data_IF_813175832169
#
_entry.id   IF_813175832169
#
_cell.length_a   1.000
_cell.length_b   1.000
_cell.length_c   1.000
_cell.angle_alpha   90.00
_cell.angle_beta   90.00
_cell.angle_gamma   90.00
#
_symmetry.space_group_name_H-M   'P 1'
#
loop_
_entity.id
_entity.type
_entity.pdbx_description
1 polymer ?
#
# COMPACT_ATOMS: atom_id res chain seq x y z
N UNK A 1 -12.98 -9.75 8.86
CA UNK A 1 -13.26 -8.21 8.88
C UNK A 1 -13.28 -7.59 10.17
N UNK A 2 -12.42 -6.41 10.37
CA UNK A 2 -12.65 -5.78 11.53
C UNK A 2 -13.41 -4.70 11.47
N UNK A 3 -13.91 -4.45 12.40
CA UNK A 3 -15.01 -3.04 12.87
C UNK A 3 -13.88 -2.06 13.97
N UNK A 4 -14.29 -1.13 13.69
CA UNK A 4 -13.64 0.15 14.22
C UNK A 4 -15.10 0.99 14.50
N UNK A 5 -15.61 1.31 15.34
CA UNK A 5 -16.95 2.57 15.66
C UNK A 5 -18.00 2.01 15.38
N UNK A 6 -18.07 0.69 14.51
CA UNK A 6 -19.72 0.07 14.30
C UNK A 6 -19.31 0.33 12.81
N UNK A 7 -18.60 0.33 12.07
CA UNK A 7 -18.23 0.81 10.90
C UNK A 7 -16.88 -1.01 10.39
N UNK A 8 -17.08 -1.39 9.44
CA UNK A 8 -15.90 -2.26 8.47
C UNK A 8 -14.78 -1.56 8.05
N UNK A 9 -13.70 -1.79 8.23
CA UNK A 9 -12.56 -0.84 8.13
C UNK A 9 -12.36 -0.79 5.99
N UNK A 10 -13.24 -2.08 6.10
CA UNK A 10 -12.82 -2.22 4.48
C UNK A 10 -13.87 -1.22 3.86
N UNK A 11 -15.00 -1.62 4.18
CA UNK A 11 -16.00 -0.62 3.31
C UNK A 11 -16.23 0.63 3.30
N UNK A 12 -15.17 1.13 4.85
CA UNK A 12 -15.14 2.43 5.09
C UNK A 12 -13.90 2.93 3.86
N UNK A 13 -13.36 2.46 3.60
CA UNK A 13 -11.94 2.75 3.11
C UNK A 13 -12.60 2.91 1.23
N UNK A 14 -13.64 1.75 0.92
CA UNK A 14 -13.83 1.86 -0.19
C UNK A 14 -14.94 2.76 -0.44
N UNK A 15 -15.78 3.24 0.72
CA UNK A 15 -16.77 4.59 0.58
C UNK A 15 -15.59 5.62 0.72
N UNK A 16 -14.90 6.12 1.12
CA UNK A 16 -13.95 7.37 1.54
C UNK A 16 -13.09 7.32 -0.10
N UNK A 17 -13.43 6.24 -0.69
CA UNK A 17 -12.40 6.42 -2.28
C UNK A 17 -13.72 6.78 -3.22
N UNK A 18 -14.79 6.20 -3.03
CA UNK A 18 -15.83 6.70 -3.84
C UNK A 18 -16.35 8.19 -3.84
N UNK A 19 -16.29 8.08 -2.69
CA UNK A 19 -16.39 9.99 -2.23
C UNK A 19 -15.42 11.08 -2.42
N UNK A 20 -14.48 10.55 -2.99
CA UNK A 20 -13.30 11.24 -3.72
C UNK A 20 -13.61 10.78 -5.22
N UNK A 21 -14.53 10.09 -5.70
CA UNK A 21 -14.35 9.76 -7.02
C UNK A 21 -13.77 8.84 -7.95
N UNK A 22 -13.23 7.67 -6.73
CA UNK A 22 -12.11 6.60 -7.73
C UNK A 22 -13.38 5.27 -7.15
N UNK A 23 -13.63 5.08 -8.53
CA UNK A 23 -14.34 3.70 -8.69
C UNK A 23 -14.16 2.34 -8.89
N UNK A 24 -12.48 2.70 -9.50
CA UNK A 24 -11.70 1.58 -10.25
C UNK A 24 -11.15 0.92 -9.17
N UNK A 25 -11.55 -0.43 -7.97
CA UNK A 25 -10.93 -0.50 -6.88
C UNK A 25 -10.45 -1.92 -7.14
N UNK A 26 -9.41 -2.41 -6.86
CA UNK A 26 -8.94 -3.66 -6.99
C UNK A 26 -8.48 -4.24 -5.43
N UNK A 27 -8.69 -5.09 -5.26
CA UNK A 27 -8.58 -5.67 -3.81
C UNK A 27 -7.71 -7.15 -3.83
N UNK A 28 -6.76 -7.28 -3.30
CA UNK A 28 -6.37 -8.47 -3.30
C UNK A 28 -6.29 -9.46 -2.05
N UNK A 29 -6.59 -10.40 -2.37
CA UNK A 29 -7.77 -11.51 -1.39
C UNK A 29 -6.22 -12.53 -1.22
N UNK A 30 -6.23 -13.04 0.33
CA UNK A 30 -5.93 -14.01 0.92
C UNK A 30 -6.39 -14.42 1.64
N UNK A 31 -5.91 -14.79 2.86
CA UNK A 31 -6.87 -15.53 3.58
C UNK A 31 -8.28 -15.21 4.04
N UNK A 32 -9.30 -16.27 4.22
CA UNK A 32 -10.54 -16.40 4.06
C UNK A 32 -11.37 -15.09 2.77
N UNK A 33 -10.72 -15.53 1.91
CA UNK A 33 -11.14 -14.59 0.50
C UNK A 33 -12.39 -14.52 0.73
N UNK A 34 -13.38 -15.51 1.17
CA UNK A 34 -14.92 -16.14 0.51
C UNK A 34 -15.47 -14.61 1.37
N UNK A 35 -14.68 -14.45 2.47
CA UNK A 35 -15.70 -13.32 3.48
C UNK A 35 -15.53 -12.32 2.53
N UNK A 36 -15.32 -11.69 1.47
CA UNK A 36 -15.23 -10.41 1.40
C UNK A 36 -16.15 -10.69 -0.17
N UNK A 37 -16.17 -11.57 -0.96
CA UNK A 37 -16.76 -11.77 -2.28
C UNK A 37 -18.02 -10.76 -2.23
N UNK A 38 -18.89 -10.46 -1.04
CA UNK A 38 -19.93 -9.60 -1.14
C UNK A 38 -19.50 -8.13 -1.19
N UNK A 39 -18.34 -7.81 -1.34
CA UNK A 39 -17.99 -6.32 -2.02
C UNK A 39 -18.03 -5.98 -3.43
N UNK A 40 -17.66 -7.28 -4.13
CA UNK A 40 -18.03 -7.03 -5.58
C UNK A 40 -19.61 -6.74 -6.04
N UNK A 41 -21.06 -7.09 -5.38
CA UNK A 41 -21.83 -7.31 -5.79
C UNK A 41 -22.33 -5.48 -5.15
N UNK A 42 -22.07 -5.00 -3.82
CA UNK A 42 -21.92 -4.21 -3.15
C UNK A 42 -21.04 -2.77 -3.27
N UNK A 43 -20.52 -2.60 -4.39
CA UNK A 43 -18.98 -1.87 -4.41
C UNK A 43 -18.98 -1.98 -5.61
N UNK A 44 -19.00 -2.90 -6.30
CA UNK A 44 -18.36 -2.92 -7.70
C UNK A 44 -16.83 -2.98 -7.77
N UNK A 45 -15.87 -3.68 -6.58
CA UNK A 45 -14.58 -3.75 -6.30
C UNK A 45 -14.36 -5.06 -7.26
N UNK A 46 -13.28 -5.23 -8.02
CA UNK A 46 -12.52 -6.28 -8.41
C UNK A 46 -11.13 -7.22 -7.51
N UNK A 47 -11.08 -8.62 -7.67
CA UNK A 47 -10.19 -9.28 -7.00
C UNK A 47 -9.45 -10.18 -8.03
N UNK A 48 -8.22 -10.02 -6.87
CA UNK A 48 -7.14 -10.79 -7.35
C UNK A 48 -7.03 -11.59 -6.43
N UNK A 49 -6.80 -13.10 -6.70
CA UNK A 49 -6.48 -13.58 -5.35
C UNK A 49 -4.65 -14.05 -5.20
N UNK A 50 -4.69 -13.53 -4.68
CA UNK A 50 -2.93 -14.70 -3.51
C UNK A 50 -3.24 -15.83 -2.92
N UNK A 51 -2.98 -16.93 -3.75
CA UNK A 51 -3.06 -17.94 -2.98
C UNK A 51 -1.56 -18.52 -1.94
N UNK A 52 -0.60 -17.67 -2.47
CA UNK A 52 0.97 -17.44 -1.77
C UNK A 52 0.74 -16.79 -0.45
N UNK A 53 -0.61 -16.26 0.04
CA UNK A 53 -0.37 -15.40 0.92
C UNK A 53 0.20 -15.92 2.53
N UNK A 54 0.23 -17.49 2.15
CA UNK A 54 0.67 -17.63 3.98
C UNK A 54 2.57 -17.59 3.87
N UNK A 55 2.58 -17.69 2.61
CA UNK A 55 4.48 -17.98 2.16
C UNK A 55 5.27 -16.73 1.64
N UNK A 56 4.16 -15.48 1.56
CA UNK A 56 5.22 -14.62 0.71
C UNK A 56 4.36 -12.95 1.30
N UNK A 57 5.10 -12.23 1.20
CA UNK A 57 5.03 -11.32 1.97
C UNK A 57 4.36 -10.27 1.17
N UNK A 58 3.52 -8.79 1.09
CA UNK A 58 2.91 -8.30 0.55
C UNK A 58 3.63 -7.72 -0.82
N UNK A 59 4.83 -7.93 -0.67
CA UNK A 59 5.52 -7.75 -2.49
C UNK A 59 4.81 -8.58 -3.30
N UNK A 60 4.49 -10.08 -3.19
CA UNK A 60 3.88 -10.50 -4.26
C UNK A 60 2.62 -10.27 -4.27
N UNK A 61 1.59 -9.46 -3.63
CA UNK A 61 0.19 -8.94 -3.50
C UNK A 61 0.42 -7.94 -5.04
N UNK A 62 1.51 -6.88 -4.63
CA UNK A 62 1.58 -5.33 -5.23
C UNK A 62 2.20 -6.36 -6.93
N UNK A 63 3.11 -7.41 -7.00
CA UNK A 63 3.47 -7.73 -8.18
C UNK A 63 2.04 -8.32 -8.70
N UNK A 64 1.36 -9.46 -8.29
CA UNK A 64 -0.16 -9.72 -8.81
C UNK A 64 -0.92 -8.72 -9.38
N UNK A 65 -0.90 -7.09 -8.37
CA UNK A 65 -1.98 -6.29 -8.92
C UNK A 65 -1.39 -5.66 -10.09
N UNK A 66 0.34 -5.95 -10.47
CA UNK A 66 0.72 -4.89 -11.28
C UNK A 66 0.41 -4.10 -12.47
N UNK A 67 -0.62 -4.70 -13.30
CA UNK A 67 -1.20 -4.42 -14.19
C UNK A 67 -2.07 -3.06 -13.71
N UNK A 68 -2.29 -3.07 -12.54
CA UNK A 68 -3.17 -1.32 -11.86
C UNK A 68 -2.35 -0.36 -11.56
N UNK A 69 -1.15 -0.89 -11.21
CA UNK A 69 0.20 0.13 -10.94
C UNK A 69 0.18 1.07 -11.77
N UNK A 70 -1.08 1.92 -12.53
CA UNK A 70 -1.15 3.44 -13.24
C UNK A 70 -1.87 4.32 -12.74
N UNK A 71 -1.34 5.21 -11.51
CA UNK A 71 -1.69 6.54 -10.85
C UNK A 71 -2.65 5.79 -9.97
N UNK A 72 -2.04 5.23 -8.95
CA UNK A 72 -3.62 4.13 -8.13
C UNK A 72 -2.72 4.69 -7.16
N UNK A 73 -3.57 4.56 -6.01
CA UNK A 73 -3.73 4.77 -4.62
C UNK A 73 -3.38 2.82 -4.11
N UNK A 74 -2.27 2.87 -3.28
CA UNK A 74 -2.18 1.67 -2.40
C UNK A 74 -2.43 1.35 -1.26
N UNK A 75 -3.18 0.78 -0.41
CA UNK A 75 -3.80 1.00 0.57
C UNK A 75 -4.00 -0.58 1.24
N UNK A 76 -3.72 -0.05 2.48
CA UNK A 76 -3.72 -1.45 3.19
C UNK A 76 -5.03 -1.63 3.96
N UNK A 77 -5.25 -2.95 4.59
CA UNK A 77 -6.89 -2.82 4.69
C UNK A 77 -7.34 -2.98 6.16
N UNK A 78 -6.12 -2.58 7.08
CA UNK A 78 -6.24 -2.18 8.56
C UNK A 78 -6.04 -0.44 8.94
N UNK A 79 -5.75 -0.18 7.94
CA UNK A 79 -6.04 1.38 8.56
C UNK A 79 -7.75 2.44 8.61
N UNK A 80 -7.64 2.65 9.44
CA UNK A 80 -8.94 3.58 9.88
C UNK A 80 -8.68 5.03 9.49
N UNK A 81 -9.04 5.54 8.30
CA UNK A 81 -8.84 6.97 7.95
C UNK A 81 -10.07 7.57 8.92
N UNK A 82 -9.98 8.54 9.89
CA UNK A 82 -11.27 9.50 10.92
C UNK A 82 -11.77 10.58 9.32
N UNK A 83 -10.94 11.26 9.14
CA UNK A 83 -11.51 11.93 7.80
C UNK A 83 -10.95 11.56 6.10
N UNK A 84 -11.28 11.65 5.17
CA UNK A 84 -11.21 11.00 4.26
C UNK A 84 -9.76 12.18 3.40
N UNK A 85 -8.92 11.27 3.50
CA UNK A 85 -7.90 11.34 2.88
C UNK A 85 -7.57 10.86 1.13
N UNK A 86 -8.25 10.56 0.60
CA UNK A 86 -8.29 10.56 -0.78
C UNK A 86 -8.70 12.10 -1.52
N UNK A 87 -7.78 12.22 -2.30
CA UNK A 87 -8.34 12.72 -3.73
C UNK A 87 -8.41 12.33 -5.32
N UNK A 88 -9.23 12.70 -5.95
CA UNK A 88 -9.63 12.04 -7.62
C UNK A 88 -8.38 12.07 -8.04
N UNK A 89 -7.43 13.28 -7.93
CA UNK A 89 -6.77 13.41 -8.84
C UNK A 89 -5.24 14.05 -7.64
N UNK A 90 -4.27 13.06 -8.24
CA UNK A 90 -2.80 13.20 -7.44
C UNK A 90 -1.39 13.31 -7.83
N UNK A 91 -0.96 14.66 -8.18
CA UNK A 91 0.29 15.21 -9.62
C UNK A 91 1.46 14.69 -8.42
N UNK A 92 1.77 14.12 -7.95
CA UNK A 92 2.91 13.31 -7.66
C UNK A 92 2.93 11.99 -6.84
N UNK A 93 4.03 10.79 -6.75
CA UNK A 93 3.68 9.57 -5.73
C UNK A 93 4.17 10.25 -4.49
N UNK A 94 3.46 9.93 -3.56
CA UNK A 94 3.97 9.70 -2.03
C UNK A 94 3.26 8.51 -1.31
N UNK A 95 4.29 8.48 0.04
CA UNK A 95 3.72 7.51 0.43
C UNK A 95 3.45 8.56 2.19
N UNK A 96 2.62 8.17 2.46
CA UNK A 96 1.74 8.82 3.79
C UNK A 96 2.36 8.74 4.82
N UNK A 97 2.75 10.00 5.62
CA UNK A 97 3.71 9.16 6.92
C UNK A 97 3.44 10.13 8.39
N UNK A 98 3.45 9.93 9.37
CA UNK A 98 3.17 10.54 10.43
C UNK A 98 4.27 9.92 11.54
N UNK A 99 4.01 11.47 12.26
CA UNK A 99 5.08 11.77 13.02
C UNK A 99 4.75 11.15 14.85
N UNK A 100 5.96 10.32 15.37
CA UNK A 100 6.03 9.17 16.51
C UNK A 100 6.77 10.10 17.74
N UNK A 101 6.78 9.88 18.82
CA UNK A 101 7.63 10.32 19.97
C UNK A 101 7.84 9.41 20.32
N UNK A 102 7.60 7.88 20.19
CA UNK A 102 8.23 6.83 20.97
C UNK A 102 8.90 5.73 20.05
N UNK A 103 9.49 4.86 20.67
CA UNK A 103 9.76 3.87 19.89
C UNK A 103 8.76 2.71 19.52
N UNK A 104 8.78 2.52 18.00
CA UNK A 104 7.76 1.52 17.51
C UNK A 104 8.48 0.74 16.65
N UNK A 105 8.45 -0.65 15.96
CA UNK A 105 8.98 -1.65 15.11
C UNK A 105 8.66 -1.36 14.04
N UNK A 106 7.96 -0.05 14.00
CA UNK A 106 7.68 0.71 11.99
C UNK A 106 8.69 1.17 11.37
N UNK A 107 8.29 1.51 10.27
CA UNK A 107 9.17 1.81 9.31
C UNK A 107 9.73 3.07 9.47
N UNK A 108 10.78 3.68 9.86
CA UNK A 108 10.76 5.33 9.53
C UNK A 108 11.68 5.66 8.64
N UNK A 109 11.07 6.91 8.11
CA UNK A 109 11.76 8.11 7.21
C UNK A 109 12.42 9.61 7.23
N UNK A 110 13.29 9.53 6.91
CA UNK A 110 13.85 11.22 6.72
C UNK A 110 13.84 11.83 5.28
N UNK A 111 13.35 12.65 5.19
CA UNK A 111 13.06 13.54 4.17
C UNK A 111 13.80 14.60 4.01
N UNK A 112 14.52 15.06 2.73
CA UNK A 112 14.91 16.09 2.41
C UNK A 112 14.04 17.74 2.02
N UNK A 113 14.49 18.82 2.25
CA UNK A 113 14.01 20.05 2.08
C UNK A 113 12.48 19.63 1.21
N UNK A 114 12.57 18.90 -0.05
CA UNK A 114 11.55 18.72 -0.93
C UNK A 114 10.79 17.53 -0.77
N UNK A 115 10.54 16.96 0.85
CA UNK A 115 9.85 15.77 1.11
C UNK A 115 10.35 14.95 0.33
N UNK A 116 11.12 14.38 -0.10
CA UNK A 116 11.76 13.54 -0.10
C UNK A 116 12.23 12.15 0.42
N UNK A 117 11.73 11.06 0.25
CA UNK A 117 12.23 10.03 1.40
C UNK A 117 13.75 10.12 0.58
N UNK A 118 14.96 9.86 1.75
CA UNK A 118 15.98 10.17 1.46
C UNK A 118 17.27 9.08 2.44
N UNK A 119 16.27 8.58 3.29
CA UNK A 119 16.54 7.08 3.79
C UNK A 119 15.62 6.56 4.74
N UNK A 120 15.15 4.95 4.69
CA UNK A 120 14.11 4.63 5.43
C UNK A 120 14.94 3.39 6.35
N UNK A 121 14.20 3.27 7.50
CA UNK A 121 15.29 2.56 8.62
C UNK A 121 14.12 1.86 9.66
N UNK A 122 14.12 0.54 10.04
CA UNK A 122 13.34 -0.17 11.17
C UNK A 122 13.64 0.50 12.44
N UNK A 123 12.84 0.60 13.33
CA UNK A 123 12.78 0.57 14.62
C UNK A 123 13.69 1.33 15.29
N UNK A 124 13.70 2.67 15.10
CA UNK A 124 13.73 4.67 15.96
C UNK A 124 12.68 4.31 17.09
N UNK A 125 13.41 5.37 17.45
CA UNK A 125 12.77 6.00 18.99
C UNK A 125 12.03 6.92 18.98
N UNK A 126 11.99 7.73 17.73
CA UNK A 126 11.18 8.93 17.51
C UNK A 126 11.53 9.48 15.92
N UNK A 127 10.56 9.69 15.42
CA UNK A 127 10.39 10.69 13.69
C UNK A 127 9.38 10.07 12.69
N UNK A 128 9.56 10.29 11.65
CA UNK A 128 8.51 9.82 10.76
C UNK A 128 8.15 8.28 10.57
N UNK A 129 7.00 7.78 10.62
CA UNK A 129 6.53 6.71 10.18
C UNK A 129 5.98 6.65 8.84
N UNK A 130 5.75 5.40 8.10
CA UNK A 130 5.40 5.13 7.31
C UNK A 130 3.59 4.52 7.30
N UNK A 131 2.52 4.91 7.40
CA UNK A 131 1.45 4.77 7.16
C UNK A 131 0.95 4.17 6.37
N UNK A 132 -0.22 3.09 6.30
CA UNK A 132 -0.79 2.06 5.44
C UNK A 132 -0.90 2.74 3.30
N UNK A 133 -0.91 3.84 3.56
CA UNK A 133 -1.41 4.35 2.13
C UNK A 133 0.00 5.12 1.49
N UNK A 134 0.20 4.81 0.15
CA UNK A 134 0.52 6.03 -0.64
C UNK A 134 0.11 5.83 -1.88
N UNK A 135 0.33 6.86 -2.82
CA UNK A 135 0.25 7.03 -4.31
C UNK A 135 0.70 6.94 -4.88
N UNK A 136 1.06 6.31 -6.31
CA UNK A 136 2.00 5.72 -7.37
C UNK A 136 1.73 6.46 -8.60
N UNK A 137 2.11 7.48 -9.53
CA UNK A 137 2.27 7.52 -10.84
C UNK A 137 3.19 6.47 -11.57
N UNK A 138 2.40 6.47 -12.81
CA UNK A 138 2.58 5.27 -13.32
C UNK A 138 3.83 5.09 -13.71
N UNK A 139 4.77 5.98 -14.06
CA UNK A 139 6.26 6.14 -13.73
C UNK A 139 7.21 5.14 -12.81
N UNK A 140 6.29 5.62 -11.10
CA UNK A 140 6.92 4.95 -9.99
C UNK A 140 6.91 3.41 -10.14
N UNK A 141 5.52 2.93 -10.83
CA UNK A 141 5.03 1.78 -10.95
C UNK A 141 5.72 1.08 -11.80
N UNK A 142 6.08 1.49 -12.75
CA UNK A 142 6.57 0.93 -13.95
C UNK A 142 7.91 0.38 -13.64
N UNK A 143 8.55 1.58 -12.79
CA UNK A 143 10.21 1.08 -12.11
C UNK A 143 10.18 0.24 -11.07
N UNK A 144 9.13 0.01 -10.21
CA UNK A 144 9.39 -0.97 -9.53
C UNK A 144 8.83 -1.89 -9.98
N UNK A 145 7.71 -2.41 -10.82
CA UNK A 145 7.74 -3.81 -11.51
C UNK A 145 8.78 -4.21 -12.24
N UNK A 146 9.69 -3.47 -12.87
CA UNK A 146 10.74 -3.49 -13.66
C UNK A 146 12.36 -4.53 -12.37
N UNK A 147 12.26 -3.61 -11.21
CA UNK A 147 13.07 -4.00 -10.16
C UNK A 147 12.82 -5.40 -9.18
N UNK A 148 11.23 -5.47 -9.65
CA UNK A 148 10.55 -7.13 -9.21
C UNK A 148 10.51 -7.94 -9.83
N UNK A 149 10.23 -7.82 -11.10
CA UNK A 149 10.57 -8.35 -12.19
C UNK A 149 11.83 -9.38 -12.30
N UNK A 150 13.23 -8.27 -11.99
CA UNK A 150 14.81 -8.68 -12.24
C UNK A 150 14.91 -9.66 -10.64
N UNK A 151 14.41 -9.15 -9.94
CA UNK A 151 14.45 -9.61 -8.96
C UNK A 151 13.75 -10.87 -8.37
N UNK A 152 13.13 -11.41 -9.16
CA UNK A 152 12.02 -12.47 -9.27
C UNK A 152 13.16 -14.01 -9.87
N UNK A 153 14.33 -13.46 -10.76
CA UNK A 153 15.13 -14.30 -11.03
C UNK A 153 16.21 -14.67 -9.76
N UNK A 154 16.54 -13.54 -9.03
CA UNK A 154 17.49 -13.03 -8.46
C UNK A 154 17.22 -14.30 -6.60
N UNK A 155 15.78 -13.47 -6.43
CA UNK A 155 15.46 -13.92 -5.14
C UNK A 155 15.62 -13.49 -4.42
N UNK A 156 16.23 -11.69 -4.02
CA UNK A 156 16.76 -11.16 -3.17
C UNK A 156 15.25 -10.97 -1.98
N UNK A 157 13.89 -10.36 -2.55
CA UNK A 157 13.19 -9.77 -2.10
C UNK A 157 11.63 -11.02 -1.79
N UNK A 158 12.01 -12.06 -2.23
CA UNK A 158 11.02 -13.03 -2.41
C UNK A 158 9.57 -13.10 -0.89
N UNK A 159 10.35 -12.93 -0.13
CA UNK A 159 9.37 -12.73 0.92
C UNK A 159 9.70 -11.36 2.13
N UNK A 160 9.81 -10.59 1.05
CA UNK A 160 9.83 -9.40 1.75
C UNK A 160 8.72 -8.20 1.95
N UNK A 161 8.92 -7.42 2.72
CA UNK A 161 7.54 -5.93 2.33
C UNK A 161 8.09 -5.12 1.16
N UNK A 162 6.95 -4.91 0.17
CA UNK A 162 7.58 -4.07 -1.00
C UNK A 162 8.45 -2.75 -0.32
N UNK A 163 8.46 -2.49 0.93
CA UNK A 163 8.99 -1.35 0.92
C UNK A 163 10.67 -1.29 1.36
N UNK A 164 10.72 -2.81 1.69
CA UNK A 164 12.33 -2.80 1.45
C UNK A 164 13.07 -3.02 0.19
N UNK A 165 12.17 -3.05 -0.59
CA UNK A 165 12.21 -2.84 -2.08
C UNK A 165 12.77 -1.58 -2.49
N UNK A 166 11.74 -0.32 -2.09
CA UNK A 166 11.99 0.65 -2.68
C UNK A 166 13.36 1.38 -1.39
N UNK A 167 13.34 0.79 0.17
CA UNK A 167 14.35 1.53 0.87
C UNK A 167 15.77 1.48 0.13
N UNK A 168 16.01 0.34 -0.21
CA UNK A 168 17.38 -0.37 -1.87
C UNK A 168 17.87 0.42 -2.68
N UNK A 169 16.61 0.99 -3.41
CA UNK A 169 16.65 1.48 -4.52
C UNK A 169 15.94 3.14 -4.05
N UNK A 170 15.95 3.81 -3.40
CA UNK A 170 15.96 5.28 -3.52
C UNK A 170 16.60 6.17 -4.10
N UNK A 171 17.69 5.84 -4.79
CA UNK A 171 18.47 6.54 -5.62
C UNK A 171 18.15 6.77 -7.19
N UNK A 172 16.95 5.30 -7.44
CA UNK A 172 16.63 4.91 -8.64
C UNK A 172 15.17 6.02 -9.15
#
# INVERSE_FOLDING_TARGET
>A
LFEVNGENLIERQIQQLHEAGIKNITIVLGYKKEMFYYLEDKYGVKFIINDAFNIKNNIESIYLARKELKNTYICVSDSYFVENPFNQFEYQTFYAGHSVNNKTDEMYVETNFDARIVKMEKGKCAGQILLGHSFWKKEFGDKFIEIVEHDRSVGKYQNAFWEWLVRDNLDC
#
